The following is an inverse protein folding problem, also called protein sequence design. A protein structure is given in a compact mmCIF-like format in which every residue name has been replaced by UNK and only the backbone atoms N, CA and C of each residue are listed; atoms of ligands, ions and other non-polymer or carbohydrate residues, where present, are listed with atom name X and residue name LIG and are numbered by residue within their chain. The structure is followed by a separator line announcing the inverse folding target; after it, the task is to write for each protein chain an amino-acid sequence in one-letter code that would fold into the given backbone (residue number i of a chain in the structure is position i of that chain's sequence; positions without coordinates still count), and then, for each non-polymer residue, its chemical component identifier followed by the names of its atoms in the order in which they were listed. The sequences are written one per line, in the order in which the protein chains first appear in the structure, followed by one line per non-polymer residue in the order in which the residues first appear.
data_IF_911383344352
#
_entry.id   IF_911383344352
#
_cell.length_a   1.000
_cell.length_b   1.000
_cell.length_c   1.000
_cell.angle_alpha   90.00
_cell.angle_beta   90.00
_cell.angle_gamma   90.00
#
_symmetry.space_group_name_H-M   'P 1'
#
loop_
_entity.id
_entity.type
_entity.pdbx_description
1 polymer ?
#
# COMPACT_ATOMS: atom_id res chain seq x y z
N UNK A 1 -41.75 -23.39 -9.76
CA UNK A 1 -42.50 -22.55 -10.72
C UNK A 1 -41.10 -21.82 -11.08
N UNK A 2 -40.63 -20.38 -10.61
CA UNK A 2 -39.55 -19.37 -10.91
C UNK A 2 -38.47 -19.57 -11.27
N UNK A 3 -38.15 -20.46 -10.39
CA UNK A 3 -36.74 -20.95 -10.58
C UNK A 3 -37.13 -21.58 -11.89
N UNK A 4 -37.08 -22.50 -11.62
CA UNK A 4 -37.46 -23.72 -13.38
C UNK A 4 -38.02 -22.78 -14.57
N UNK A 5 -38.81 -21.90 -14.45
CA UNK A 5 -38.71 -21.37 -15.39
C UNK A 5 -37.05 -20.16 -15.71
N UNK A 6 -36.55 -19.85 -14.82
CA UNK A 6 -35.17 -19.43 -14.97
C UNK A 6 -34.18 -20.63 -15.30
N UNK A 7 -34.16 -21.67 -15.02
CA UNK A 7 -32.96 -22.64 -15.01
C UNK A 7 -33.68 -23.39 -17.03
N UNK A 8 -35.36 -23.41 -17.22
CA UNK A 8 -35.36 -23.91 -18.28
C UNK A 8 -35.27 -23.04 -19.73
N UNK A 9 -34.48 -21.83 -19.19
CA UNK A 9 -34.49 -20.40 -19.81
C UNK A 9 -35.95 -19.59 -20.76
N UNK A 10 -36.89 -19.50 -20.05
CA UNK A 10 -38.19 -19.05 -20.24
C UNK A 10 -38.33 -17.88 -19.96
N UNK A 11 -37.46 -17.84 -18.52
CA UNK A 11 -37.37 -16.04 -18.65
C UNK A 11 -36.02 -16.24 -18.27
N UNK A 12 -35.54 -14.78 -18.42
CA UNK A 12 -34.16 -14.47 -18.25
C UNK A 12 -33.56 -13.17 -17.61
N UNK A 13 -34.64 -12.67 -16.88
CA UNK A 13 -34.49 -11.84 -16.31
C UNK A 13 -35.68 -11.49 -15.07
N UNK A 14 -35.08 -11.55 -13.87
CA UNK A 14 -35.89 -11.09 -12.71
C UNK A 14 -35.40 -9.55 -11.95
N UNK A 15 -36.40 -8.88 -11.81
CA UNK A 15 -35.95 -8.00 -10.87
C UNK A 15 -37.21 -7.98 -9.66
N UNK A 16 -36.08 -7.78 -8.40
CA UNK A 16 -37.26 -7.74 -7.24
C UNK A 16 -36.10 -7.32 -6.45
N UNK A 17 -36.80 -6.69 -4.92
CA UNK A 17 -36.15 -6.05 -3.66
C UNK A 17 -35.32 -7.45 -3.02
N UNK A 18 -34.13 -6.68 -2.40
CA UNK A 18 -33.24 -7.70 -1.20
C UNK A 18 -34.30 -8.78 -0.34
N UNK A 19 -35.47 -8.12 -0.11
CA UNK A 19 -36.29 -9.06 0.76
C UNK A 19 -36.72 -10.44 -0.13
N UNK A 20 -36.90 -10.36 -1.23
CA UNK A 20 -37.24 -11.37 -2.02
C UNK A 20 -36.64 -11.96 -3.06
N UNK A 21 -35.36 -11.18 -3.29
CA UNK A 21 -34.38 -12.04 -3.45
C UNK A 21 -33.10 -12.57 -3.21
N UNK A 22 -32.70 -12.07 -1.83
CA UNK A 22 -32.04 -11.91 -1.07
C UNK A 22 -31.90 -13.13 0.40
N UNK A 23 -33.46 -13.09 0.62
CA UNK A 23 -33.81 -14.47 1.01
C UNK A 23 -34.06 -15.75 0.84
N UNK A 24 -33.98 -16.62 0.68
CA UNK A 24 -34.31 -18.24 0.63
C UNK A 24 -34.43 -18.53 -1.18
N UNK A 25 -34.07 -17.65 -1.95
CA UNK A 25 -34.09 -18.41 -3.26
C UNK A 25 -32.90 -18.62 -3.90
N UNK A 26 -33.24 -19.66 -4.63
CA UNK A 26 -32.05 -20.72 -4.95
C UNK A 26 -32.17 -20.52 -6.21
N UNK A 27 -31.22 -20.49 -7.49
CA UNK A 27 -30.91 -20.34 -8.33
C UNK A 27 -29.44 -20.71 -9.54
N UNK A 28 -28.75 -21.80 -8.54
CA UNK A 28 -27.65 -21.82 -9.25
C UNK A 28 -27.03 -21.20 -10.94
N UNK A 29 -27.75 -21.50 -11.62
CA UNK A 29 -27.76 -20.99 -13.32
C UNK A 29 -27.49 -19.77 -13.40
N UNK A 30 -28.20 -18.60 -12.25
CA UNK A 30 -27.31 -17.27 -12.42
C UNK A 30 -26.43 -16.83 -12.66
N UNK A 31 -26.43 -16.31 -14.06
CA UNK A 31 -24.98 -15.63 -14.66
C UNK A 31 -24.39 -14.23 -14.86
N UNK A 32 -25.90 -13.35 -14.12
CA UNK A 32 -25.46 -11.71 -14.22
C UNK A 32 -26.37 -11.51 -12.87
N UNK A 33 -25.97 -11.00 -11.83
CA UNK A 33 -26.16 -10.09 -10.64
C UNK A 33 -25.83 -8.36 -10.83
N UNK A 34 -27.32 -8.09 -10.83
CA UNK A 34 -26.94 -6.13 -11.05
C UNK A 34 -27.30 -5.83 -9.35
N UNK A 35 -26.44 -5.34 -8.80
CA UNK A 35 -26.56 -4.54 -6.92
C UNK A 35 -27.17 -3.39 -7.44
N UNK A 36 -28.20 -2.75 -7.38
CA UNK A 36 -29.01 -1.96 -7.71
C UNK A 36 -29.35 -1.01 -5.98
N UNK A 37 -28.93 -1.46 -5.30
CA UNK A 37 -29.41 -1.27 -3.84
C UNK A 37 -28.61 -0.68 -3.00
N UNK A 38 -28.51 0.58 -1.99
CA UNK A 38 -27.58 1.03 -1.39
C UNK A 38 -27.59 -0.48 -0.06
N UNK A 39 -27.14 -1.70 -0.11
CA UNK A 39 -27.23 -2.59 0.71
C UNK A 39 -26.29 -2.25 2.16
N UNK A 40 -26.37 -1.78 2.87
CA UNK A 40 -26.06 -1.67 4.28
C UNK A 40 -25.10 -2.05 5.12
N UNK A 41 -24.95 -3.42 4.57
CA UNK A 41 -24.09 -4.41 4.87
C UNK A 41 -23.10 -5.27 4.39
N UNK A 42 -22.07 -5.19 4.58
CA UNK A 42 -21.04 -6.40 4.07
C UNK A 42 -21.80 -8.06 3.83
N UNK A 43 -21.81 -8.32 5.11
CA UNK A 43 -22.69 -9.83 5.12
C UNK A 43 -23.94 -10.06 4.08
N UNK A 44 -24.93 -9.15 3.95
CA UNK A 44 -25.40 -9.44 2.80
C UNK A 44 -25.28 -9.13 1.55
N UNK A 45 -24.23 -8.30 1.18
CA UNK A 45 -23.84 -8.40 0.04
C UNK A 45 -23.03 -9.58 -0.30
N UNK A 46 -22.77 -10.28 0.48
CA UNK A 46 -21.86 -11.51 0.30
C UNK A 46 -22.75 -12.50 0.72
N UNK A 47 -24.12 -12.89 1.26
CA UNK A 47 -25.01 -14.12 0.65
C UNK A 47 -25.42 -13.42 -0.86
N UNK A 48 -25.79 -12.34 -1.38
CA UNK A 48 -26.30 -12.15 -2.33
C UNK A 48 -25.61 -12.58 -4.07
N UNK A 49 -24.64 -12.19 -3.69
CA UNK A 49 -23.22 -12.62 -4.10
C UNK A 49 -22.97 -14.39 -4.30
N UNK A 50 -23.16 -14.56 -3.63
CA UNK A 50 -23.20 -16.18 -2.96
C UNK A 50 -23.84 -17.42 -3.37
N UNK A 51 -25.20 -16.76 -4.24
CA UNK A 51 -25.95 -17.21 -4.88
C UNK A 51 -25.55 -17.13 -6.09
N UNK A 52 -25.15 -16.07 -7.05
CA UNK A 52 -24.33 -16.23 -8.34
C UNK A 52 -23.20 -16.97 -8.26
N UNK A 53 -22.47 -17.14 -7.65
CA UNK A 53 -21.03 -17.90 -7.49
C UNK A 53 -21.09 -19.43 -7.27
N UNK A 54 -21.99 -19.86 -7.29
CA UNK A 54 -22.64 -21.35 -7.09
C UNK A 54 -21.57 -22.31 -8.39
N UNK A 55 -21.42 -23.04 -8.27
CA UNK A 55 -21.24 -23.71 -9.61
C UNK A 55 -22.47 -24.83 -10.47
N UNK A 56 -22.54 -24.99 -11.51
CA UNK A 56 -23.30 -25.79 -11.59
C UNK A 56 -22.64 -27.16 -12.54
N UNK A 57 -22.92 -28.29 -11.90
CA UNK A 57 -22.76 -29.28 -12.45
C UNK A 57 -23.13 -29.89 -14.32
N UNK A 58 -23.84 -29.15 -14.43
CA UNK A 58 -24.22 -28.73 -16.09
C UNK A 58 -23.45 -28.30 -16.97
N UNK A 59 -22.45 -27.01 -16.37
CA UNK A 59 -21.71 -26.03 -17.08
C UNK A 59 -21.09 -25.59 -15.85
N UNK A 60 -19.97 -26.74 -15.89
CA UNK A 60 -19.02 -26.50 -15.12
C UNK A 60 -17.68 -25.25 -15.33
N UNK A 61 -17.81 -24.40 -16.64
CA UNK A 61 -17.39 -22.87 -16.78
C UNK A 61 -18.00 -22.01 -16.84
N UNK A 62 -19.56 -21.84 -16.30
CA UNK A 62 -19.91 -20.44 -15.85
C UNK A 62 -19.29 -19.92 -15.34
N UNK A 63 -19.03 -18.60 -15.95
CA UNK A 63 -19.03 -17.14 -15.38
C UNK A 63 -20.25 -16.72 -14.81
N UNK A 64 -20.12 -16.07 -13.78
CA UNK A 64 -21.22 -15.21 -13.11
C UNK A 64 -20.86 -13.58 -12.71
N UNK A 65 -21.08 -12.71 -13.85
CA UNK A 65 -20.95 -11.30 -13.81
C UNK A 65 -21.70 -10.50 -13.06
N UNK A 66 -21.01 -9.95 -11.62
CA UNK A 66 -21.27 -9.15 -10.58
C UNK A 66 -21.16 -7.74 -10.43
N UNK A 67 -22.61 -7.15 -11.01
CA UNK A 67 -22.48 -5.70 -11.63
C UNK A 67 -22.58 -4.78 -9.98
N UNK A 68 -21.63 -3.70 -9.70
CA UNK A 68 -21.77 -3.25 -8.00
C UNK A 68 -22.05 -1.53 -8.70
N UNK A 69 -23.14 -1.07 -9.14
CA UNK A 69 -23.43 0.26 -9.22
C UNK A 69 -23.03 0.95 -7.97
N UNK A 70 -22.58 2.10 -9.07
CA UNK A 70 -21.64 3.33 -8.17
C UNK A 70 -22.16 4.70 -8.86
N UNK A 71 -22.78 5.72 -7.98
CA UNK A 71 -23.02 7.32 -8.51
C UNK A 71 -21.48 7.63 -8.26
N UNK A 72 -21.16 8.71 -9.20
CA UNK A 72 -20.19 9.34 -9.64
C UNK A 72 -20.99 11.20 -9.16
N UNK A 73 -20.51 12.22 -8.33
CA UNK A 73 -20.82 13.01 -8.71
C UNK A 73 -19.79 14.07 -9.29
N UNK A 74 -20.34 15.12 -10.27
CA UNK A 74 -19.76 15.49 -11.12
C UNK A 74 -19.23 16.50 -10.29
N UNK A 75 -17.87 17.51 -10.84
CA UNK A 75 -17.19 18.56 -10.18
C UNK A 75 -18.49 19.61 -9.82
N UNK A 76 -18.54 20.32 -8.87
CA UNK A 76 -18.80 21.37 -8.83
C UNK A 76 -19.21 22.27 -9.73
N UNK A 77 -20.27 22.94 -10.31
CA UNK A 77 -20.69 23.95 -11.31
C UNK A 77 -20.42 25.43 -10.41
N UNK A 78 -19.93 25.88 -10.53
CA UNK A 78 -20.32 27.63 -10.43
C UNK A 78 -21.45 27.97 -10.94
N UNK A 79 -22.53 28.57 -10.03
CA UNK A 79 -23.72 29.14 -11.00
C UNK A 79 -23.65 29.87 -12.08
N UNK A 80 -22.94 30.95 -12.01
CA UNK A 80 -22.57 31.82 -13.15
C UNK A 80 -22.00 31.81 -14.15
N UNK A 81 -21.78 32.15 -15.79
CA UNK A 81 -20.59 32.05 -15.93
C UNK A 81 -19.35 32.62 -16.42
N UNK A 82 -19.35 33.34 -15.72
CA UNK A 82 -18.20 34.40 -15.71
C UNK A 82 -17.44 33.49 -14.54
N UNK A 83 -18.40 33.11 -13.14
CA UNK A 83 -17.60 32.54 -12.21
C UNK A 83 -16.84 31.21 -12.33
N UNK A 84 -17.83 30.46 -13.68
CA UNK A 84 -17.00 29.29 -14.52
C UNK A 84 -15.84 29.29 -14.78
N UNK A 85 -15.74 30.36 -15.37
CA UNK A 85 -13.99 30.74 -16.18
C UNK A 85 -13.22 31.35 -14.92
N UNK A 86 -13.93 31.83 -14.28
CA UNK A 86 -12.60 32.18 -13.32
C UNK A 86 -12.21 31.11 -12.35
N UNK A 87 -13.30 30.65 -12.31
CA UNK A 87 -12.82 29.16 -11.34
C UNK A 87 -11.86 28.20 -12.30
N UNK A 88 -12.32 27.64 -13.41
CA UNK A 88 -11.50 27.17 -14.37
C UNK A 88 -10.06 27.53 -14.52
N UNK A 89 -9.86 29.24 -14.41
CA UNK A 89 -8.24 29.51 -14.58
C UNK A 89 -7.96 29.73 -13.13
N UNK A 90 -8.80 29.83 -11.92
CA UNK A 90 -7.81 30.05 -10.49
C UNK A 90 -7.99 28.36 -9.93
N UNK A 91 -8.82 27.63 -10.04
CA UNK A 91 -8.79 26.21 -9.46
C UNK A 91 -9.26 25.14 -10.82
N UNK A 92 -8.22 24.78 -11.99
CA UNK A 92 -8.99 24.05 -12.68
C UNK A 92 -9.41 22.13 -12.04
N UNK A 93 -10.69 22.12 -12.58
CA UNK A 93 -11.63 20.87 -12.09
C UNK A 93 -10.13 19.48 -12.27
N UNK A 94 -10.37 19.22 -11.07
CA UNK A 94 -9.07 17.99 -10.49
C UNK A 94 -10.17 16.63 -11.14
N UNK A 95 -9.96 16.41 -12.18
CA UNK A 95 -10.71 14.89 -13.02
C UNK A 95 -9.60 13.85 -12.39
N UNK A 96 -8.95 13.69 -12.17
CA UNK A 96 -7.67 12.56 -11.47
C UNK A 96 -8.30 11.90 -10.55
N UNK A 97 -9.30 12.14 -9.57
CA UNK A 97 -9.92 11.13 -8.79
C UNK A 97 -11.46 11.51 -8.97
N UNK A 98 -12.14 10.39 -8.55
CA UNK A 98 -13.18 10.16 -8.38
C UNK A 98 -13.86 10.26 -7.11
N UNK A 99 -14.36 11.68 -6.67
CA UNK A 99 -15.34 12.36 -6.04
C UNK A 99 -16.25 11.70 -4.93
N UNK A 100 -17.09 11.74 -3.95
CA UNK A 100 -18.31 10.77 -3.64
C UNK A 100 -17.96 9.88 -2.37
N UNK A 101 -18.93 9.80 -1.67
CA UNK A 101 -19.10 8.87 -0.42
C UNK A 101 -19.36 7.66 -1.01
N UNK A 102 -20.34 7.57 -2.10
CA UNK A 102 -20.51 5.84 -2.56
C UNK A 102 -19.35 5.09 -3.21
N UNK A 103 -18.31 5.84 -4.04
CA UNK A 103 -17.18 5.60 -4.62
C UNK A 103 -16.20 5.07 -3.49
N UNK A 104 -16.15 5.89 -2.30
CA UNK A 104 -15.36 5.27 -1.28
C UNK A 104 -16.35 4.20 -0.85
N UNK A 105 -17.20 3.64 -0.64
CA UNK A 105 -17.88 2.64 0.21
C UNK A 105 -18.02 1.66 -0.85
N UNK A 106 -17.80 2.10 -2.44
CA UNK A 106 -17.46 0.51 -3.20
C UNK A 106 -15.91 0.18 -3.03
N UNK A 107 -15.10 1.33 -2.82
CA UNK A 107 -13.76 0.81 -2.48
C UNK A 107 -13.59 -0.10 -1.37
N UNK A 108 -14.08 0.57 -0.08
CA UNK A 108 -14.19 -0.28 1.09
C UNK A 108 -14.60 -1.85 1.05
N UNK A 109 -15.37 -2.35 0.30
CA UNK A 109 -16.33 -3.28 0.16
C UNK A 109 -15.28 -4.29 -1.46
N UNK A 110 -14.47 -4.13 -2.00
CA UNK A 110 -13.57 -4.22 -3.13
C UNK A 110 -12.47 -4.90 -2.44
N UNK A 111 -12.19 -4.05 -1.40
CA UNK A 111 -10.83 -4.74 -0.81
C UNK A 111 -11.53 -6.05 0.46
N UNK A 112 -12.50 -6.66 0.18
CA UNK A 112 -12.84 -7.76 0.81
C UNK A 112 -12.90 -8.77 -0.09
N UNK A 113 -12.85 -8.45 -1.57
CA UNK A 113 -13.09 -9.26 -2.56
C UNK A 113 -12.34 -9.81 -3.47
N UNK A 114 -11.80 -10.90 -3.34
CA UNK A 114 -10.51 -11.51 -4.35
C UNK A 114 -11.44 -11.66 -5.69
N UNK A 115 -9.85 -11.51 -6.36
CA UNK A 115 -10.63 -11.35 -8.21
C UNK A 115 -8.95 -11.24 -8.57
N UNK A 116 -9.26 -12.11 -10.50
CA UNK A 116 -7.74 -11.73 -10.90
C UNK A 116 -7.41 -10.51 -11.37
N UNK A 117 -6.34 -9.90 -11.44
CA UNK A 117 -5.69 -8.90 -11.61
C UNK A 117 -6.31 -8.25 -12.95
N UNK A 118 -6.55 -7.40 -13.50
CA UNK A 118 -6.90 -7.19 -14.80
C UNK A 118 -5.24 -6.41 -15.48
N UNK A 119 -4.63 -6.27 -14.93
CA UNK A 119 -3.14 -5.96 -15.69
C UNK A 119 -2.01 -7.05 -15.28
N UNK A 120 -2.25 -8.13 -14.40
CA UNK A 120 -1.48 -9.29 -13.67
C UNK A 120 -2.02 -10.72 -13.97
N UNK A 121 -1.16 -12.13 -13.45
CA UNK A 121 -1.76 -12.93 -13.73
C UNK A 121 -1.76 -13.56 -12.43
N UNK A 122 -2.44 -12.49 -11.19
CA UNK A 122 -2.61 -13.05 -9.50
C UNK A 122 -3.97 -12.94 -9.41
N UNK A 123 -4.45 -13.80 -7.93
CA UNK A 123 -5.56 -12.65 -7.37
C UNK A 123 -5.06 -12.17 -6.18
N UNK A 124 -5.69 -10.78 -6.74
CA UNK A 124 -5.55 -9.66 -5.71
C UNK A 124 -6.83 -9.00 -5.19
N UNK A 125 -7.31 -8.55 -3.72
CA UNK A 125 -7.65 -7.67 -3.55
C UNK A 125 -7.89 -6.01 -3.69
N UNK A 126 -9.12 -5.46 -3.50
CA UNK A 126 -9.08 -4.02 -3.75
C UNK A 126 -9.42 -3.69 -5.21
N UNK A 127 -9.97 -2.26 -4.84
CA UNK A 127 -10.63 -1.93 -6.57
C UNK A 127 -9.84 -1.50 -7.53
N UNK A 128 -8.54 -1.68 -7.12
CA UNK A 128 -6.84 -0.99 -8.12
C UNK A 128 -6.95 -1.99 -9.10
N UNK A 129 -7.15 -3.79 -8.54
CA UNK A 129 -6.92 -4.69 -9.82
C UNK A 129 -8.53 -4.43 -10.71
N UNK A 130 -9.19 -3.83 -11.03
CA UNK A 130 -9.50 -3.39 -11.92
C UNK A 130 -9.21 -2.39 -12.20
N UNK A 131 -8.23 -2.41 -13.75
CA UNK A 131 -6.95 -1.74 -14.50
C UNK A 131 -8.00 0.01 -15.69
N UNK A 132 -9.24 -0.80 -15.29
CA UNK A 132 -10.28 0.01 -16.30
C UNK A 132 -10.35 1.21 -15.72
N UNK A 133 -10.49 1.22 -14.53
CA UNK A 133 -10.69 2.60 -13.55
C UNK A 133 -9.28 3.36 -13.54
N UNK A 134 -9.08 4.21 -14.46
CA UNK A 134 -8.38 4.94 -14.42
C UNK A 134 -8.90 6.42 -14.88
N UNK A 135 -8.35 7.63 -14.64
CA UNK A 135 -8.59 8.72 -14.79
C UNK A 135 -8.22 9.47 -16.17
N UNK A 136 -9.18 10.33 -17.10
CA UNK A 136 -9.76 11.11 -16.78
C UNK A 136 -11.21 10.83 -16.22
N UNK A 137 -11.69 11.24 -14.92
CA UNK A 137 -12.79 11.03 -14.50
C UNK A 137 -13.90 11.55 -14.65
N UNK A 138 -14.03 12.32 -15.91
CA UNK A 138 -15.31 13.40 -17.09
C UNK A 138 -15.90 12.32 -17.28
N UNK A 139 -17.18 13.11 -18.19
CA UNK A 139 -18.57 12.26 -18.00
C UNK A 139 -17.84 11.08 -19.49
N UNK A 140 -16.83 11.69 -20.18
CA UNK A 140 -16.68 11.27 -21.45
C UNK A 140 -15.69 9.75 -20.60
N UNK A 141 -14.72 9.82 -19.57
CA UNK A 141 -13.78 8.92 -18.74
C UNK A 141 -14.94 7.73 -18.72
N UNK A 142 -16.11 8.29 -17.85
CA UNK A 142 -16.67 6.90 -17.01
C UNK A 142 -18.14 6.59 -18.37
N UNK A 143 -17.93 7.36 -19.33
CA UNK A 143 -18.73 6.59 -20.35
C UNK A 143 -17.64 5.51 -21.45
N UNK A 144 -16.63 5.82 -21.07
CA UNK A 144 -15.55 4.92 -21.92
C UNK A 144 -15.71 4.02 -20.67
N UNK A 145 -15.33 3.91 -19.37
CA UNK A 145 -15.14 2.85 -18.34
C UNK A 145 -16.07 2.01 -18.44
N UNK A 146 -17.64 2.36 -18.53
CA UNK A 146 -18.81 2.03 -18.78
C UNK A 146 -18.90 0.75 -19.85
N UNK A 147 -18.36 1.56 -21.09
CA UNK A 147 -17.91 0.84 -22.58
C UNK A 147 -17.21 -0.71 -22.55
N UNK A 148 -16.54 -0.10 -21.64
CA UNK A 148 -15.22 -1.52 -21.59
C UNK A 148 -15.57 -2.40 -20.48
N UNK A 149 -16.36 -2.32 -19.59
CA UNK A 149 -17.05 -2.82 -18.66
C UNK A 149 -17.60 -3.59 -19.23
N UNK A 150 -18.93 -3.22 -20.23
CA UNK A 150 -19.98 -3.87 -20.85
C UNK A 150 -19.52 -4.52 -21.69
N UNK A 151 -17.96 -4.26 -22.64
CA UNK A 151 -17.37 -4.89 -23.64
C UNK A 151 -16.68 -6.12 -22.92
N UNK A 152 -16.39 -5.59 -22.09
CA UNK A 152 -15.25 -6.73 -20.60
C UNK A 152 -16.58 -8.13 -20.65
N UNK A 153 -17.87 -7.82 -20.15
CA UNK A 153 -18.76 -8.31 -19.96
C UNK A 153 -19.32 -9.85 -20.30
N UNK A 154 -19.25 -9.39 -21.55
CA UNK A 154 -19.50 -10.58 -22.77
C UNK A 154 -18.74 -11.20 -23.21
N UNK A 155 -16.72 -11.25 -22.49
CA UNK A 155 -15.81 -12.35 -22.85
C UNK A 155 -15.76 -13.01 -21.82
N UNK A 156 -17.28 -13.83 -21.66
CA UNK A 156 -16.94 -14.73 -20.36
C UNK A 156 -15.80 -16.24 -20.90
N UNK A 157 -15.38 -16.60 -21.18
CA UNK A 157 -14.23 -17.62 -21.96
C UNK A 157 -13.23 -17.36 -21.15
N UNK A 158 -12.63 -15.88 -21.11
CA UNK A 158 -11.44 -14.73 -20.96
C UNK A 158 -11.47 -15.03 -19.27
N UNK A 159 -12.54 -14.56 -18.88
CA UNK A 159 -12.64 -14.66 -17.33
C UNK A 159 -12.59 -16.02 -16.74
N UNK A 160 -13.03 -17.05 -17.27
CA UNK A 160 -12.51 -18.11 -16.94
C UNK A 160 -11.35 -18.83 -16.85
N UNK A 161 -10.77 -18.18 -18.11
CA UNK A 161 -9.29 -18.58 -18.51
C UNK A 161 -8.41 -17.94 -17.22
N UNK A 162 -8.91 -16.62 -17.18
CA UNK A 162 -7.94 -15.69 -16.38
C UNK A 162 -7.88 -16.44 -14.60
N UNK A 163 -8.92 -16.86 -14.16
CA UNK A 163 -9.31 -17.61 -13.27
C UNK A 163 -8.67 -18.65 -12.50
N UNK A 164 -8.47 -19.61 -13.87
CA UNK A 164 -7.21 -20.48 -13.65
C UNK A 164 -6.26 -20.23 -13.89
N UNK A 165 -6.09 -19.53 -14.89
CA UNK A 165 -4.40 -19.56 -14.84
C UNK A 165 -4.00 -18.51 -13.76
N UNK A 166 -4.59 -17.65 -13.02
CA UNK A 166 -3.90 -17.13 -11.57
C UNK A 166 -4.37 -18.24 -11.03
N UNK A 167 -5.09 -19.17 -10.63
CA UNK A 167 -5.36 -19.76 -9.42
C UNK A 167 -4.38 -21.21 -9.37
N UNK A 168 -4.28 -21.63 -10.72
CA UNK A 168 -2.88 -22.48 -10.82
C UNK A 168 -1.52 -21.42 -10.86
N UNK A 169 -0.99 -20.80 -11.25
CA UNK A 169 0.05 -19.77 -10.50
C UNK A 169 0.27 -19.73 -9.12
N UNK A 170 -0.86 -19.60 -8.06
CA UNK A 170 -0.85 -19.68 -7.09
C UNK A 170 -0.97 -20.50 -6.31
N UNK A 171 -0.84 -21.68 -6.91
CA UNK A 171 -1.55 -23.06 -5.97
C UNK A 171 -2.79 -22.86 -5.56
N UNK A 172 -3.83 -22.26 -6.02
CA UNK A 172 -4.69 -22.05 -4.80
C UNK A 172 -4.94 -21.02 -3.66
N UNK A 173 -3.57 -20.47 -3.60
CA UNK A 173 -3.43 -20.07 -2.63
C UNK A 173 -4.00 -18.21 -2.43
N UNK A 174 -4.60 -18.10 -1.76
CA UNK A 174 -5.03 -16.27 -2.19
C UNK A 174 -3.93 -15.21 -1.24
N UNK A 175 -3.23 -15.02 -2.32
CA UNK A 175 -2.11 -14.22 -1.02
C UNK A 175 -2.51 -12.59 -0.96
N UNK A 176 -3.32 -11.54 0.25
CA UNK A 176 -3.32 -10.62 0.43
C UNK A 176 -2.17 -9.94 0.43
N UNK A 177 -1.66 -8.73 -0.55
CA UNK A 177 -0.53 -7.84 -1.14
C UNK A 177 -0.85 -6.96 -0.89
N UNK A 178 0.13 -6.00 0.15
CA UNK A 178 0.36 -4.67 0.24
C UNK A 178 0.84 -3.84 -0.79
N UNK A 179 0.30 -3.49 -1.54
CA UNK A 179 1.06 -2.18 -2.73
C UNK A 179 1.47 -0.99 -2.14
N UNK A 180 2.89 -0.62 -1.82
CA UNK A 180 3.16 0.62 -1.28
C UNK A 180 3.97 1.11 -2.66
N UNK A 181 3.06 1.82 -2.95
CA UNK A 181 3.25 3.40 -4.47
C UNK A 181 4.88 3.26 -4.51
N UNK A 182 5.40 4.12 -5.61
CA UNK A 182 6.29 4.57 -5.49
C UNK A 182 6.48 5.76 -5.20
N UNK A 183 5.54 6.85 -4.67
CA UNK A 183 5.58 7.97 -4.06
C UNK A 183 5.67 8.08 -2.15
N UNK A 184 5.39 7.05 -2.03
CA UNK A 184 5.79 6.41 -0.31
C UNK A 184 6.82 6.19 -0.30
N UNK A 185 7.48 5.41 -0.90
CA UNK A 185 9.18 4.93 -1.22
C UNK A 185 9.92 5.58 -0.61
N UNK A 186 10.91 5.27 0.60
CA UNK A 186 11.98 6.18 1.37
C UNK A 186 12.92 6.33 0.35
N UNK A 187 12.43 7.19 -0.49
CA UNK A 187 13.47 8.04 -1.21
C UNK A 187 14.76 8.96 -0.54
N UNK A 188 14.46 9.47 0.44
CA UNK A 188 15.05 10.17 1.43
C UNK A 188 15.67 9.63 2.42
N UNK A 189 15.72 8.30 2.42
CA UNK A 189 17.25 7.34 3.37
C UNK A 189 18.08 7.37 2.67
N UNK A 190 17.88 6.99 1.04
CA UNK A 190 18.80 6.93 0.12
C UNK A 190 19.90 8.26 -0.20
N UNK A 191 18.79 9.28 -0.16
CA UNK A 191 19.96 9.92 -0.57
C UNK A 191 20.79 10.82 0.78
N UNK A 192 20.25 10.53 1.84
CA UNK A 192 21.05 10.75 3.04
C UNK A 192 22.35 9.94 3.61
N UNK A 193 22.04 8.65 3.46
CA UNK A 193 23.18 7.75 3.56
C UNK A 193 24.36 7.82 2.38
N UNK A 194 23.60 7.81 1.08
CA UNK A 194 24.47 8.29 0.40
C UNK A 194 25.96 9.47 0.71
N UNK A 195 24.94 10.84 0.76
CA UNK A 195 26.04 12.03 1.24
C UNK A 195 26.96 11.60 2.78
N UNK A 196 26.66 10.62 3.63
CA UNK A 196 27.24 10.39 4.93
C UNK A 196 28.43 9.47 4.28
N UNK A 197 28.01 8.83 3.48
CA UNK A 197 29.10 8.01 2.99
C UNK A 197 30.23 8.93 1.79
N UNK A 198 29.79 9.92 0.99
CA UNK A 198 30.65 10.73 0.62
C UNK A 198 31.41 11.66 1.80
N UNK A 199 30.81 12.16 2.80
CA UNK A 199 31.81 13.01 3.18
C UNK A 199 33.03 12.36 4.11
N UNK A 200 32.75 10.85 4.64
CA UNK A 200 33.61 9.58 4.88
C UNK A 200 34.84 9.36 3.93
N UNK A 201 34.23 9.15 2.88
CA UNK A 201 35.37 9.45 1.45
C UNK A 201 36.29 10.38 1.35
N UNK A 202 35.38 11.47 1.36
CA UNK A 202 36.42 12.85 0.90
C UNK A 202 37.16 13.24 2.20
N UNK A 203 36.58 12.91 3.57
CA UNK A 203 37.39 13.22 4.73
C UNK A 203 38.81 12.13 4.69
N UNK A 204 38.29 10.65 4.36
CA UNK A 204 39.32 9.82 4.24
C UNK A 204 40.36 10.16 3.16
N UNK A 205 40.47 10.58 1.93
CA UNK A 205 40.90 11.03 0.95
C UNK A 205 42.10 12.34 1.28
N UNK A 206 41.28 13.35 2.29
CA UNK A 206 42.22 14.26 2.31
C UNK A 206 43.18 14.02 3.28
N UNK A 207 42.67 12.96 4.43
CA UNK A 207 43.60 12.53 5.63
C UNK A 207 44.78 11.66 4.47
N UNK A 208 44.59 11.11 3.67
CA UNK A 208 45.30 10.44 2.83
C UNK A 208 46.30 11.41 2.33
N UNK A 209 46.44 12.08 1.49
CA UNK A 209 46.50 13.41 0.92
C UNK A 209 47.81 14.36 1.87
N UNK A 210 47.12 14.31 3.07
CA UNK A 210 48.04 14.85 4.19
C UNK A 210 49.32 14.39 4.42
N UNK A 211 48.81 12.71 4.77
CA UNK A 211 49.60 12.00 5.60
C UNK A 211 50.79 11.52 4.41
N UNK A 212 50.50 11.51 2.62
CA UNK A 212 51.74 11.48 1.76
C UNK A 212 52.63 12.85 1.58
N UNK A 213 52.06 13.80 1.81
CA UNK A 213 52.60 15.40 1.93
C UNK A 213 53.95 14.70 3.69
N UNK A 214 53.32 14.42 4.31
CA UNK A 214 53.84 14.72 5.38
C UNK A 214 55.32 13.36 5.49
N UNK A 215 55.08 12.37 4.74
CA UNK A 215 56.27 11.43 4.55
C UNK A 215 56.95 11.60 3.67
N UNK A 216 56.34 12.69 2.66
CA UNK A 216 57.17 13.20 1.46
C UNK A 216 58.27 14.77 1.85
N UNK A 217 58.17 14.94 2.89
CA UNK A 217 58.73 16.15 3.82
C UNK A 217 59.60 15.58 4.74
N UNK A 218 60.15 14.08 4.47
CA UNK A 218 61.03 13.36 5.44
C UNK A 218 60.75 12.74 7.04
N UNK A 219 59.64 13.48 7.33
CA UNK A 219 59.06 13.30 8.71
C UNK A 219 58.04 11.54 8.57
N UNK A 220 59.24 10.64 9.28
CA UNK A 220 58.23 9.02 8.96
C UNK A 220 57.33 8.81 10.07
N UNK A 221 57.77 9.86 11.11
CA UNK A 221 56.80 9.08 12.71
C UNK A 221 55.66 9.69 12.48
N UNK A 222 55.64 11.16 11.98
CA UNK A 222 54.05 11.17 11.83
C UNK A 222 53.39 10.94 10.66
N UNK A 223 54.05 10.31 10.18
CA UNK A 223 53.54 9.96 8.68
C UNK A 223 53.36 8.08 8.90
N UNK A 224 53.83 7.90 9.51
CA UNK A 224 53.20 6.48 9.80
C UNK A 224 52.45 6.06 10.99
N UNK A 225 51.88 7.31 11.78
CA UNK A 225 50.97 7.43 12.60
C UNK A 225 49.49 7.56 12.19
N UNK A 226 49.49 8.52 11.07
CA UNK A 226 48.49 9.33 10.22
C UNK A 226 48.40 7.49 9.09
N UNK A 227 49.21 7.23 8.89
CA UNK A 227 49.05 6.12 7.65
C UNK A 227 48.49 4.94 8.33
N UNK A 228 48.59 4.99 9.90
CA UNK A 228 47.95 3.39 10.66
C UNK A 228 46.36 4.29 11.37
N UNK A 229 46.39 5.67 11.20
CA UNK A 229 44.95 5.99 11.68
C UNK A 229 44.03 6.09 10.34
N UNK A 230 44.53 5.99 9.08
CA UNK A 230 43.68 5.27 7.67
C UNK A 230 43.42 3.85 7.58
N UNK A 231 44.20 3.03 7.94
CA UNK A 231 44.20 1.90 8.13
C UNK A 231 42.92 1.20 8.85
N UNK A 232 42.96 2.49 10.20
CA UNK A 232 41.75 1.83 11.03
C UNK A 232 40.38 2.48 10.54
N UNK A 233 40.07 3.08 9.76
CA UNK A 233 38.88 4.54 9.33
C UNK A 233 38.96 3.23 8.21
N UNK A 234 39.32 2.92 7.64
CA UNK A 234 38.65 2.01 5.92
C UNK A 234 37.77 1.13 6.55
N UNK A 235 38.23 -0.17 7.44
CA UNK A 235 36.89 -0.79 7.71
C UNK A 235 35.87 -0.64 8.05
N UNK A 236 35.59 1.15 8.55
CA UNK A 236 34.66 1.32 9.68
C UNK A 236 33.84 2.31 8.19
N UNK A 237 34.65 2.68 7.50
CA UNK A 237 34.02 3.52 5.86
C UNK A 237 33.38 1.95 5.35
N UNK A 238 33.96 1.05 4.66
CA UNK A 238 33.64 0.22 4.01
C UNK A 238 32.04 -0.90 5.03
N UNK A 239 32.19 -0.52 6.37
CA UNK A 239 30.94 -1.11 6.88
C UNK A 239 29.76 -0.16 6.73
N UNK A 240 30.30 1.03 6.58
CA UNK A 240 29.26 2.14 6.76
C UNK A 240 28.85 2.08 4.97
N UNK A 241 29.50 1.86 3.92
CA UNK A 241 29.12 2.01 2.43
C UNK A 241 28.21 0.46 2.42
N UNK A 242 28.58 -0.65 3.17
CA UNK A 242 27.78 -1.67 3.16
C UNK A 242 26.45 -1.73 3.43
N UNK A 243 26.34 -1.10 4.52
CA UNK A 243 24.80 -0.82 5.35
C UNK A 243 24.35 0.50 4.93
N UNK A 244 25.17 1.45 4.00
CA UNK A 244 24.29 2.40 3.09
C UNK A 244 23.94 1.85 1.88
N UNK A 245 24.53 0.89 1.38
CA UNK A 245 24.20 -0.20 0.00
C UNK A 245 23.28 -1.08 0.25
N UNK A 246 22.85 -1.28 0.97
CA UNK A 246 22.37 -2.60 1.53
C UNK A 246 20.69 -1.93 2.25
N UNK A 247 20.68 -0.61 2.35
CA UNK A 247 19.56 -0.02 2.96
C UNK A 247 19.25 0.75 1.48
N UNK A 248 20.20 1.12 0.63
CA UNK A 248 19.69 2.35 -0.23
C UNK A 248 19.14 1.98 -1.62
N UNK A 249 18.10 0.69 -1.29
CA UNK A 249 16.91 0.34 -2.42
C UNK A 249 15.47 0.47 -1.25
N UNK A 250 14.37 1.39 -2.00
CA UNK A 250 13.05 1.50 -1.93
C UNK A 250 12.54 -0.19 -1.25
N UNK A 251 13.12 -0.96 -2.39
CA UNK A 251 13.00 -2.39 -1.90
C UNK A 251 13.15 -2.98 -0.66
N UNK A 252 14.63 -2.87 -0.13
CA UNK A 252 15.35 -3.65 0.66
C UNK A 252 14.47 -2.46 1.91
N UNK A 253 14.54 -1.81 2.02
CA UNK A 253 13.78 -0.85 2.90
C UNK A 253 12.55 -1.11 3.44
N UNK A 254 11.73 -1.88 2.17
CA UNK A 254 10.52 -2.25 2.81
C UNK A 254 10.15 -3.76 2.56
N UNK A 255 11.84 -4.07 2.72
CA UNK A 255 11.61 -5.72 3.00
C UNK A 255 12.35 -5.81 4.53
N UNK A 256 13.37 -4.93 4.86
CA UNK A 256 13.57 -4.77 6.39
C UNK A 256 12.48 -4.45 7.61
N UNK A 257 11.90 -3.37 6.65
CA UNK A 257 10.45 -2.68 7.75
C UNK A 257 9.70 -4.25 7.77
N UNK A 258 9.59 -4.74 6.91
CA UNK A 258 8.06 -6.07 6.61
C UNK A 258 8.82 -7.22 7.24
N UNK A 259 10.48 -7.69 7.43
CA UNK A 259 11.15 -8.77 8.49
C UNK A 259 11.00 -7.91 9.83
N UNK A 260 11.31 -6.88 9.93
CA UNK A 260 11.44 -6.15 11.13
C UNK A 260 10.03 -6.54 12.15
N UNK A 261 8.70 -6.48 11.02
CA UNK A 261 7.29 -6.70 11.70
C UNK A 261 6.89 -8.13 11.92
N UNK A 262 7.35 -8.79 10.97
CA UNK A 262 7.22 -10.01 10.69
C UNK A 262 8.13 -10.88 12.06
N UNK A 263 9.31 -10.90 12.55
CA UNK A 263 9.82 -11.27 14.08
C UNK A 263 8.76 -10.51 15.18
N UNK A 264 8.47 -9.29 14.83
CA UNK A 264 7.92 -8.73 15.74
C UNK A 264 6.60 -10.12 16.20
N UNK A 265 6.14 -10.19 15.37
CA UNK A 265 4.67 -10.44 15.20
C UNK A 265 4.86 -12.18 15.93
N UNK A 266 5.80 -12.24 15.34
CA UNK A 266 6.55 -14.21 16.18
C UNK A 266 6.50 -14.04 17.70
N UNK A 267 7.48 -13.19 17.58
CA UNK A 267 7.88 -12.76 19.41
C UNK A 267 6.95 -12.75 20.19
N UNK A 268 5.37 -11.96 19.54
CA UNK A 268 3.99 -11.67 20.57
C UNK A 268 3.65 -13.00 20.19
N UNK A 269 4.01 -13.84 19.23
CA UNK A 269 2.73 -15.19 19.24
C UNK A 269 1.67 -14.40 18.71
N UNK A 270 1.11 -13.31 17.74
CA UNK A 270 0.28 -12.78 17.27
C UNK A 270 -0.08 -13.93 15.65
N UNK A 271 1.16 -14.23 15.46
CA UNK A 271 0.85 -15.31 14.34
C UNK A 271 1.41 -16.88 14.40
N UNK A 272 0.31 -17.52 14.10
CA UNK A 272 0.04 -18.91 14.23
C UNK A 272 1.14 -19.66 13.43
N UNK A 273 1.67 -19.12 12.35
CA UNK A 273 1.98 -19.60 10.73
C UNK A 273 3.81 -19.60 10.96
N UNK A 274 4.59 -20.69 11.82
CA UNK A 274 5.75 -20.48 11.24
C UNK A 274 7.08 -20.39 10.02
N UNK A 275 6.71 -21.26 9.29
CA UNK A 275 7.04 -20.82 7.75
C UNK A 275 6.56 -19.81 7.15
N UNK A 276 6.08 -18.61 7.69
CA UNK A 276 6.00 -17.37 7.10
C UNK A 276 7.38 -16.46 6.66
N UNK A 277 6.65 -16.33 5.26
CA UNK A 277 8.16 -15.79 4.74
C UNK A 277 7.91 -14.29 4.20
N UNK A 278 8.36 -13.34 3.97
CA UNK A 278 8.52 -12.19 3.98
C UNK A 278 8.80 -12.10 2.10
N UNK A 279 8.21 -11.64 1.36
CA UNK A 279 8.48 -11.52 -0.37
C UNK A 279 7.93 -10.10 -0.61
N UNK A 280 8.84 -9.37 -1.21
CA UNK A 280 8.63 -8.15 -2.06
C UNK A 280 9.12 -7.93 -3.47
N UNK A 281 7.91 -7.93 -4.11
CA UNK A 281 8.59 -7.70 -5.28
C UNK A 281 8.18 -6.41 -6.11
N UNK A 282 8.57 -5.81 -7.30
CA UNK A 282 8.29 -4.74 -7.86
C UNK A 282 7.61 -5.24 -8.59
N UNK A 283 6.43 -4.38 -8.77
CA UNK A 283 4.88 -4.21 -9.70
C UNK A 283 5.49 -3.55 -11.08
N UNK A 284 5.61 -4.69 -11.87
CA UNK A 284 5.86 -4.19 -13.64
C UNK A 284 4.85 -3.40 -14.42
N UNK A 285 4.24 -2.32 -13.27
CA UNK A 285 3.53 -1.12 -14.03
C UNK A 285 3.93 -0.35 -14.48
N UNK A 286 5.53 0.27 -14.82
CA UNK A 286 6.08 0.98 -14.96
C UNK A 286 6.61 1.88 -13.76
N UNK A 287 5.35 2.28 -13.03
CA UNK A 287 5.30 3.12 -11.96
C UNK A 287 6.24 3.20 -10.91
N UNK A 288 7.16 1.46 -10.85
CA UNK A 288 7.92 1.88 -9.79
C UNK A 288 7.47 1.17 -7.98
N UNK A 289 5.92 0.94 -8.32
CA UNK A 289 5.58 0.16 -6.83
C UNK A 289 6.23 -0.96 -6.35
N UNK A 290 6.39 -0.76 -5.25
CA UNK A 290 6.31 -2.38 -4.49
C UNK A 290 5.27 -3.07 -4.07
N UNK A 291 5.55 -4.07 -4.24
CA UNK A 291 4.23 -5.09 -3.75
C UNK A 291 4.79 -6.08 -2.60
N UNK A 292 4.63 -5.69 -1.46
CA UNK A 292 4.73 -6.74 -0.30
C UNK A 292 3.69 -7.92 0.14
N UNK A 293 4.33 -8.92 0.66
CA UNK A 293 3.42 -10.39 0.84
C UNK A 293 4.03 -11.01 2.18
N UNK A 294 3.18 -11.99 2.28
CA UNK A 294 3.80 -13.03 3.81
C UNK A 294 3.01 -13.85 2.99
N UNK A 295 4.12 -14.80 2.33
CA UNK A 295 4.14 -16.22 2.02
C UNK A 295 4.10 -17.58 2.86
N UNK A 296 3.26 -18.45 2.50
CA UNK A 296 3.19 -19.69 3.66
C UNK A 296 2.64 -19.09 5.19
N UNK A 297 1.78 -18.49 4.85
CA UNK A 297 1.00 -18.23 5.87
C UNK A 297 -0.60 -17.82 5.73
N UNK A 298 -1.45 -18.44 7.19
CA UNK A 298 -2.88 -18.43 7.35
C UNK A 298 -3.71 -16.89 6.48
N UNK A 299 -4.54 -16.92 5.79
CA UNK A 299 -5.36 -15.82 5.70
C UNK A 299 -5.48 -14.88 6.54
N UNK A 300 -5.69 -15.35 7.71
CA UNK A 300 -6.25 -14.54 9.29
C UNK A 300 -4.30 -13.88 9.09
N UNK A 301 -3.58 -14.23 9.15
CA UNK A 301 -2.32 -14.24 9.79
C UNK A 301 -1.65 -13.06 8.58
N UNK A 302 -2.10 -13.30 7.15
CA UNK A 302 -1.99 -12.46 5.85
C UNK A 302 -2.53 -10.75 6.05
N UNK A 303 -3.81 -10.93 6.46
CA UNK A 303 -4.77 -9.83 6.56
C UNK A 303 -4.34 -9.20 8.34
N UNK A 304 -3.85 -9.79 8.76
CA UNK A 304 -3.18 -9.07 9.89
C UNK A 304 -1.90 -8.43 9.90
N UNK A 305 -0.55 -8.66 9.08
CA UNK A 305 0.12 -8.36 8.18
C UNK A 305 0.48 -7.69 7.35
N UNK A 306 -0.77 -7.71 6.26
CA UNK A 306 -0.91 -6.26 5.74
C UNK A 306 -1.38 -5.11 5.95
N UNK A 307 -2.46 -5.59 6.75
CA UNK A 307 -3.57 -4.17 7.88
C UNK A 307 -2.42 -3.35 8.40
N UNK A 308 -1.24 -4.26 9.33
CA UNK A 308 -0.03 -3.70 10.29
C UNK A 308 1.40 -2.78 9.42
N UNK A 309 0.88 -3.33 8.14
CA UNK A 309 2.07 -2.73 7.43
C UNK A 309 1.65 -1.14 7.08
N UNK A 310 0.31 -1.54 6.14
CA UNK A 310 -0.74 -0.71 5.92
C UNK A 310 -0.55 0.63 6.65
N UNK A 311 -0.88 0.03 7.94
CA UNK A 311 -0.70 0.89 9.07
C UNK A 311 0.82 2.24 9.38
N UNK A 312 1.59 1.41 9.43
CA UNK A 312 2.92 1.33 9.20
C UNK A 312 3.60 2.52 8.32
N UNK A 313 3.46 2.34 7.06
CA UNK A 313 3.25 2.80 5.93
C UNK A 313 2.08 4.19 5.55
N UNK A 314 0.87 4.40 6.87
CA UNK A 314 0.10 5.44 6.21
C UNK A 314 0.84 6.81 7.01
N UNK A 315 0.31 7.77 5.84
CA UNK A 315 0.14 9.32 6.87
C UNK A 315 0.33 9.72 8.31
N UNK A 316 1.57 9.64 9.01
CA UNK A 316 1.41 10.43 10.29
C UNK A 316 0.61 11.73 10.40
N UNK A 317 -0.91 10.97 10.97
CA UNK A 317 -2.00 12.29 11.72
C UNK A 317 -1.83 11.89 13.07
N UNK A 318 -2.16 11.20 13.56
CA UNK A 318 -2.90 11.06 15.16
C UNK A 318 -2.55 10.01 15.97
N UNK A 319 -1.08 8.51 15.47
CA UNK A 319 -0.81 7.60 16.08
C UNK A 319 -0.52 7.73 17.30
N UNK A 320 -0.93 6.82 18.25
CA UNK A 320 -0.37 6.78 19.73
C UNK A 320 1.02 6.59 20.07
N UNK A 321 1.62 6.24 19.30
CA UNK A 321 3.48 6.20 19.15
C UNK A 321 3.58 6.50 17.89
N UNK A 322 4.82 7.24 17.86
CA UNK A 322 5.78 7.41 16.51
C UNK A 322 7.15 6.77 16.58
N UNK A 323 7.49 6.11 15.59
CA UNK A 323 8.92 6.09 15.24
C UNK A 323 10.07 6.32 15.00
N UNK A 324 11.19 7.21 15.20
CA UNK A 324 11.90 8.42 15.10
C UNK A 324 13.39 7.68 14.58
N UNK A 325 13.59 8.10 13.76
CA UNK A 325 15.19 7.48 13.58
C UNK A 325 16.17 8.72 14.05
N UNK A 326 16.98 8.34 15.06
CA UNK A 326 18.29 8.74 15.37
C UNK A 326 19.23 8.86 14.17
N UNK A 327 19.63 10.16 14.02
CA UNK A 327 20.99 10.28 13.60
C UNK A 327 22.12 11.12 14.23
N UNK A 328 23.19 10.56 14.65
CA UNK A 328 24.21 11.15 15.52
C UNK A 328 23.93 11.73 16.60
N UNK A 329 22.72 10.49 17.13
CA UNK A 329 22.15 11.43 18.68
C UNK A 329 21.02 12.46 18.50
N UNK A 330 20.89 12.68 17.09
CA UNK A 330 19.77 13.84 17.05
C UNK A 330 18.50 13.43 16.35
N UNK A 331 16.94 13.81 16.85
CA UNK A 331 16.16 12.75 15.96
C UNK A 331 15.66 13.44 14.69
N UNK A 332 15.88 12.46 13.66
CA UNK A 332 15.54 12.66 12.24
C UNK A 332 14.13 12.56 12.02
N UNK A 333 13.36 13.42 12.43
CA UNK A 333 11.67 13.57 11.79
C UNK A 333 11.24 13.20 10.01
N UNK A 334 12.57 13.40 9.45
CA UNK A 334 12.23 12.95 7.97
C UNK A 334 12.14 11.58 7.82
N UNK A 335 12.65 10.65 8.83
CA UNK A 335 12.25 9.36 8.82
C UNK A 335 11.51 8.90 9.74
N UNK A 336 10.25 8.75 9.79
CA UNK A 336 9.33 8.47 11.17
C UNK A 336 8.45 7.65 10.48
N UNK A 337 7.75 6.80 11.48
CA UNK A 337 7.13 5.41 11.11
C UNK A 337 5.67 5.76 12.12
N UNK A 338 4.61 5.87 11.77
CA UNK A 338 3.43 5.67 12.94
C UNK A 338 3.31 4.18 13.76
N UNK A 339 3.27 3.84 14.83
CA UNK A 339 3.52 2.83 15.21
C UNK A 339 2.03 1.94 15.17
N UNK A 340 1.79 0.71 14.07
CA UNK A 340 -0.07 0.46 14.36
C UNK A 340 -0.27 0.38 15.42
N UNK A 341 -1.27 0.78 15.41
CA UNK A 341 -2.54 0.62 16.47
C UNK A 341 -2.92 -0.36 17.14
N UNK A 342 -2.64 -1.65 16.85
CA UNK A 342 -2.73 -2.78 17.51
C UNK A 342 -1.31 -3.14 18.33
N UNK A 343 -0.38 -2.72 18.16
CA UNK A 343 1.14 -2.74 19.11
C UNK A 343 1.00 -1.66 19.91
N UNK A 344 0.67 -0.27 19.32
CA UNK A 344 0.73 0.90 20.36
C UNK A 344 -0.54 0.65 21.66
N UNK A 345 -1.22 -0.78 22.26
CA UNK A 345 -1.73 -0.50 23.21
C UNK A 345 -1.13 -0.89 24.26
N UNK A 346 0.18 -1.37 24.20
CA UNK A 346 1.58 -1.96 25.18
C UNK A 346 2.66 -0.97 25.23
N UNK A 347 2.97 -0.46 25.65
CA UNK A 347 4.59 0.02 25.86
C UNK A 347 5.80 -1.23 25.79
N UNK A 348 5.55 -2.22 25.90
CA UNK A 348 6.57 -3.65 25.93
C UNK A 348 6.46 -3.76 24.17
N UNK A 349 5.32 -3.77 23.51
CA UNK A 349 5.14 -4.05 22.22
C UNK A 349 5.71 -3.49 20.99
N UNK A 350 5.42 -1.59 21.43
CA UNK A 350 6.10 -1.32 20.91
C UNK A 350 7.98 -1.02 20.84
N UNK A 351 8.02 -1.55 22.16
CA UNK A 351 9.60 -1.78 22.04
C UNK A 351 9.92 -2.66 21.74
N UNK A 352 9.37 -3.99 21.65
CA UNK A 352 9.85 -5.12 20.79
C UNK A 352 9.66 -4.67 19.23
N UNK A 353 8.79 -4.00 18.73
CA UNK A 353 9.08 -3.65 17.43
C UNK A 353 10.67 -2.95 16.94
N UNK A 354 10.52 -1.77 17.87
CA UNK A 354 11.69 -0.97 17.92
C UNK A 354 12.82 -1.91 18.07
N UNK A 355 12.72 -2.96 18.94
CA UNK A 355 14.11 -3.68 18.91
C UNK A 355 14.52 -4.49 17.65
N UNK A 356 13.73 -4.90 17.17
CA UNK A 356 13.55 -5.75 15.46
C UNK A 356 14.02 -4.49 14.83
N UNK A 357 13.48 -3.46 14.57
CA UNK A 357 13.61 -2.33 13.51
C UNK A 357 15.26 -1.92 13.62
N UNK A 358 15.63 -1.77 14.52
CA UNK A 358 17.34 -1.47 15.14
C UNK A 358 18.12 -2.81 14.64
N UNK A 359 17.74 -3.97 14.36
CA UNK A 359 18.52 -5.12 13.97
C UNK A 359 18.38 -4.44 12.43
N UNK A 360 17.48 -4.37 11.92
CA UNK A 360 17.45 -4.29 10.34
C UNK A 360 17.40 -3.10 9.76
N UNK A 361 17.26 -1.92 10.01
CA UNK A 361 16.92 -0.37 10.32
C UNK A 361 18.33 0.08 10.91
N UNK A 362 18.38 1.47 11.01
CA UNK A 362 18.19 2.79 11.82
C UNK A 362 18.47 2.83 13.43
N UNK A 363 18.99 3.14 14.08
CA UNK A 363 18.44 3.23 15.34
C UNK A 363 17.21 4.37 15.76
N UNK A 364 16.03 3.28 15.29
CA UNK A 364 14.55 3.97 16.04
C UNK A 364 14.85 4.20 17.34
N UNK A 365 13.73 5.76 17.85
CA UNK A 365 13.45 5.28 19.45
C UNK A 365 11.43 5.41 19.12
N UNK A 366 10.84 4.78 19.90
CA UNK A 366 9.26 5.15 20.26
C UNK A 366 9.63 5.98 21.05
N UNK A 367 8.39 7.37 20.08
CA UNK A 367 7.66 8.81 21.23
C UNK A 367 6.29 8.85 21.23
N UNK A 368 6.11 8.42 22.55
CA UNK A 368 4.48 8.57 23.24
C UNK A 368 3.91 10.02 22.57
N UNK A 369 3.16 10.21 21.72
CA UNK A 369 2.03 11.59 21.42
C UNK A 369 1.48 12.00 21.92
N UNK A 370 0.99 11.52 23.37
CA UNK A 370 -0.24 12.54 23.66
C UNK A 370 0.44 12.90 24.90
N UNK A 371 1.87 12.81 25.63
CA UNK A 371 2.23 13.91 26.52
C UNK A 371 2.74 15.26 25.62
N UNK A 372 2.45 16.21 26.40
CA UNK A 372 2.98 17.88 26.03
C UNK A 372 4.30 17.32 24.72
N UNK A 373 5.34 17.53 25.23
CA UNK A 373 6.81 16.74 24.42
C UNK A 373 6.29 16.06 23.33
N UNK A 374 5.60 14.98 23.47
CA UNK A 374 5.15 14.26 22.24
C UNK A 374 4.37 14.95 21.46
N UNK A 375 3.58 15.51 21.88
CA UNK A 375 2.46 16.08 20.51
C UNK A 375 3.65 17.37 19.97
N UNK A 376 4.55 18.02 20.41
CA UNK A 376 5.26 18.97 20.11
C UNK A 376 6.44 18.32 18.71
N UNK A 377 6.42 16.87 18.77
CA UNK A 377 7.64 15.71 18.49
C UNK A 377 6.37 15.58 16.67
N UNK A 378 5.11 15.19 17.64
CA UNK A 378 4.25 14.72 16.24
C UNK A 378 4.40 15.35 15.31
N UNK A 379 3.81 16.97 15.56
CA UNK A 379 3.63 18.06 14.93
C UNK A 379 5.05 18.44 13.99
N UNK A 380 6.67 18.39 14.51
CA UNK A 380 7.80 17.93 13.96
C UNK A 380 7.75 16.93 12.67
N UNK A 381 7.19 15.96 13.36
CA UNK A 381 7.18 14.57 12.52
C UNK A 381 5.84 14.63 10.91
N UNK A 382 5.13 15.47 11.03
CA UNK A 382 3.84 15.75 10.73
C UNK A 382 4.10 16.60 9.43
N UNK A 383 5.04 17.48 9.88
CA UNK A 383 5.85 18.70 8.78
C UNK A 383 6.47 18.04 7.79
N UNK A 384 7.64 16.96 8.59
CA UNK A 384 9.12 16.98 7.79
C UNK A 384 8.60 15.50 7.15
N UNK A 385 7.99 14.43 7.53
CA UNK A 385 8.16 13.16 7.36
C UNK A 385 7.71 12.73 5.93
N UNK A 386 8.54 11.90 4.56
CA UNK A 386 7.96 11.81 3.81
C UNK A 386 7.10 11.00 3.66
N UNK A 387 6.56 10.68 4.61
CA UNK A 387 4.80 10.00 4.18
C UNK A 387 4.06 10.72 4.45
N UNK A 388 4.50 12.10 5.01
CA UNK A 388 3.14 13.02 4.73
C UNK A 388 3.24 13.96 3.18
N UNK A 389 4.79 14.10 2.92
CA UNK A 389 5.22 14.52 1.41
C UNK A 389 4.74 14.30 0.63
N UNK A 390 4.33 12.61 0.63
CA UNK A 390 3.76 11.49 -0.72
C UNK A 390 2.56 12.38 -0.81
N UNK A 391 1.52 12.20 0.51
CA UNK A 391 0.79 12.50 0.03
C UNK A 391 -0.05 13.94 -0.65
N UNK A 392 1.14 15.00 -0.19
CA UNK A 392 1.12 16.43 -0.65
C UNK A 392 1.33 16.30 -2.05
N UNK A 393 1.91 15.55 -3.17
CA UNK A 393 2.01 15.39 -4.23
C UNK A 393 1.12 14.52 -4.81
N UNK A 394 0.10 14.24 -4.02
CA UNK A 394 -1.02 12.86 -4.45
C UNK A 394 -2.43 13.92 -4.15
N UNK A 395 -2.29 14.73 -3.88
CA UNK A 395 -3.83 15.84 -4.36
C UNK A 395 -3.97 15.32 -2.47
N UNK A 396 -4.01 15.73 -1.70
CA UNK A 396 -5.27 16.58 -0.66
C UNK A 396 -5.25 17.79 -0.42
N UNK A 397 -5.49 18.72 -1.74
CA UNK A 397 -6.20 20.14 -1.42
C UNK A 397 -7.74 19.46 0.17
N UNK A 398 -6.36 20.29 1.25
CA UNK A 398 -7.82 20.15 2.36
C UNK A 398 -7.31 21.22 2.71
N UNK A 399 -7.38 22.71 2.23
CA UNK A 399 -6.81 24.01 2.53
C UNK A 399 -8.48 24.42 3.60
N UNK A 400 -8.21 24.62 4.43
CA UNK A 400 -9.28 24.98 5.68
C UNK A 400 -7.83 25.83 5.87
N UNK A 401 -7.97 26.75 5.18
CA UNK A 401 -8.16 28.83 5.75
C UNK A 401 -8.80 28.91 6.89
N UNK A 402 -8.71 28.84 7.69
CA UNK A 402 -9.25 29.49 9.42
C UNK A 402 -8.91 30.51 9.63
N UNK A 403 -9.33 31.48 9.58
CA UNK A 403 -8.65 33.25 10.11
C UNK A 403 -7.79 33.01 11.27
#
# INVERSE_FOLDING_TARGET
VVTELFESGRLHVLIGTKSLLGEGWDSPSINTLVLASVVGSFMLTNQMRGRAIRTVAADPDKVANIWHLVAVEPPPQPGNAAMRMADAILDPPDYSTIRGEDYARLCRRFDCFMGPSYAGNAIESGIRRIGIIQPPFDREGIERINGQMLERSARRAEVAAQWLEAGDRTGGRTVRTVRVGSEVQPRGVLFVNILETLIYVIASGVIGTVARMLVLSGDVVPGAIVGALLIAVIPLAVRAIMRAVSVSTPTSTVTALADALLRTLRELRLIDSPRAAVIVEECGDGGGALQCMLADATQRDQALFSRMMQELLAPIDNPRYVLIGKRWGRPAYGVSFPCPASLARRKSDVECLTRHLRAGLSRYEPVYTRSEQGRRVLLMCRRRSFLNRATVCMGVTDAVVGA
#
